data_IF_779083388011
#
_entry.id   IF_779083388011
#
_cell.length_a   1.000
_cell.length_b   1.000
_cell.length_c   1.000
_cell.angle_alpha   90.00
_cell.angle_beta   90.00
_cell.angle_gamma   90.00
#
_symmetry.space_group_name_H-M   'P 1'
#
loop_
_entity.id
_entity.type
_entity.pdbx_description
1 polymer ?
#
# COMPACT_ATOMS: atom_id res chain seq x y z
N UNK A 1 -7.82 14.44 -8.25
CA UNK A 1 -6.21 15.06 -7.47
C UNK A 1 -4.85 14.34 -7.88
N UNK A 2 -5.04 12.82 -8.65
CA UNK A 2 -3.71 12.16 -8.41
C UNK A 2 -3.90 11.75 -10.08
N UNK A 3 -5.04 12.61 -11.09
CA UNK A 3 -4.90 11.77 -12.00
C UNK A 3 -3.70 11.75 -13.15
N UNK A 4 -2.84 12.44 -12.98
CA UNK A 4 -1.94 12.48 -13.69
C UNK A 4 -0.84 12.38 -13.48
N UNK A 5 -0.50 11.99 -11.52
CA UNK A 5 0.47 11.38 -11.00
C UNK A 5 1.10 10.61 -11.63
N UNK A 6 2.26 9.74 -11.49
CA UNK A 6 2.91 8.97 -11.69
C UNK A 6 2.77 7.86 -10.00
N UNK A 7 2.89 7.04 -10.33
CA UNK A 7 2.46 6.03 -8.95
C UNK A 7 3.03 4.82 -9.71
N UNK A 8 3.34 4.13 -8.79
CA UNK A 8 3.59 2.72 -8.00
C UNK A 8 2.14 1.80 -7.91
N UNK A 9 2.32 0.38 -8.21
CA UNK A 9 0.95 0.08 -8.24
C UNK A 9 1.30 -1.54 -7.67
N UNK A 10 0.20 -2.17 -6.73
CA UNK A 10 0.44 -3.61 -6.52
C UNK A 10 -1.30 -3.87 -6.01
N UNK A 11 -0.83 -5.34 -5.74
CA UNK A 11 -2.55 -5.98 -6.15
C UNK A 11 -2.23 -6.96 -4.77
N UNK A 12 -2.98 -6.84 -3.96
CA UNK A 12 -2.47 -8.03 -3.13
C UNK A 12 -4.03 -8.71 -2.98
N UNK A 13 -3.85 -9.80 -2.32
CA UNK A 13 -5.22 -10.36 -1.76
C UNK A 13 -4.70 -11.69 -0.80
N UNK A 14 -6.09 -11.42 -0.22
CA UNK A 14 -6.02 -12.39 1.37
C UNK A 14 -7.30 -12.94 1.58
N UNK A 15 -7.53 -14.13 1.10
CA UNK A 15 -8.44 -15.30 0.98
C UNK A 15 -9.85 -14.61 0.17
N UNK A 16 -10.86 -14.47 0.23
CA UNK A 16 -11.71 -13.48 -0.64
C UNK A 16 -11.48 -12.15 -1.17
N UNK A 17 -10.55 -11.50 -0.49
CA UNK A 17 -10.28 -9.86 -0.39
C UNK A 17 -9.33 -9.63 -1.64
N UNK A 18 -9.54 -8.97 -2.31
CA UNK A 18 -8.70 -7.89 -3.24
C UNK A 18 -8.53 -6.65 -3.14
N UNK A 19 -7.09 -6.21 -2.93
CA UNK A 19 -6.84 -4.95 -2.59
C UNK A 19 -5.94 -4.39 -3.99
N UNK A 20 -6.31 -3.42 -4.97
CA UNK A 20 -5.43 -2.61 -5.55
C UNK A 20 -4.96 -0.85 -5.08
N UNK A 21 -3.38 -1.16 -4.96
CA UNK A 21 -2.90 -0.11 -4.47
C UNK A 21 -2.12 0.60 -4.98
N UNK A 22 -2.53 1.59 -5.29
CA UNK A 22 -1.52 3.05 -5.84
C UNK A 22 -0.99 3.42 -5.10
N UNK A 23 0.95 3.78 -5.19
CA UNK A 23 1.53 4.28 -4.07
C UNK A 23 1.74 5.94 -4.90
N UNK A 24 1.54 6.76 -4.64
CA UNK A 24 2.38 8.01 -5.10
C UNK A 24 3.10 8.96 -4.10
N UNK A 25 3.99 9.75 -4.69
CA UNK A 25 4.63 10.87 -3.86
C UNK A 25 3.98 11.49 -2.82
N UNK A 26 4.24 11.50 -1.71
CA UNK A 26 3.60 12.66 -0.97
C UNK A 26 4.00 12.21 0.58
N UNK A 27 2.78 12.32 1.36
CA UNK A 27 3.40 12.77 3.32
C UNK A 27 3.11 11.81 4.03
N UNK A 28 2.14 10.42 3.71
CA UNK A 28 1.80 9.75 4.70
C UNK A 28 0.85 8.99 4.59
N UNK A 29 -0.19 10.00 3.68
CA UNK A 29 -1.47 9.86 3.72
C UNK A 29 -2.46 8.09 3.04
N UNK A 30 -2.91 7.70 4.17
CA UNK A 30 -3.41 6.44 3.55
C UNK A 30 -4.86 6.41 2.94
N UNK A 31 -5.76 6.80 2.14
CA UNK A 31 -7.04 6.21 1.70
C UNK A 31 -7.44 5.46 1.44
N UNK A 32 -8.76 4.64 1.89
CA UNK A 32 -9.07 3.76 1.60
C UNK A 32 -10.35 3.60 1.02
N UNK A 33 -10.68 3.11 -0.54
CA UNK A 33 -11.80 3.13 -0.40
C UNK A 33 -12.77 4.68 -0.64
N UNK A 34 -12.04 5.78 -0.84
CA UNK A 34 -12.13 6.78 -0.78
C UNK A 34 -12.38 7.79 0.36
N UNK A 35 -11.81 6.99 1.91
CA UNK A 35 -12.12 7.48 3.50
C UNK A 35 -10.70 7.40 3.81
N UNK A 36 -10.33 7.96 5.01
CA UNK A 36 -9.25 8.15 5.57
C UNK A 36 -9.07 6.57 6.00
N UNK A 37 -7.89 5.95 6.43
CA UNK A 37 -7.52 4.94 7.01
C UNK A 37 -8.36 4.72 8.57
N UNK A 38 -7.87 5.89 8.94
CA UNK A 38 -8.87 6.31 10.24
C UNK A 38 -10.43 5.80 10.65
N UNK A 39 -10.80 5.97 9.48
CA UNK A 39 -12.26 6.38 9.33
C UNK A 39 -12.78 4.79 8.38
N UNK A 40 -11.99 4.06 7.57
CA UNK A 40 -12.20 3.13 7.27
C UNK A 40 -11.97 1.81 8.37
N UNK A 41 -11.04 1.80 9.08
CA UNK A 41 -10.71 0.54 9.86
C UNK A 41 -10.55 1.57 11.64
N UNK A 42 -11.39 0.87 12.04
CA UNK A 42 -11.72 1.27 13.79
C UNK A 42 -10.88 0.47 14.56
N UNK A 43 -10.34 -0.69 14.19
CA UNK A 43 -9.21 -1.38 14.98
C UNK A 43 -7.93 -0.91 15.13
N UNK A 44 -6.83 -0.01 15.94
CA UNK A 44 -5.69 -0.14 15.40
C UNK A 44 -4.63 -0.67 15.40
N UNK A 45 -4.96 -2.09 15.88
CA UNK A 45 -4.47 -3.31 15.10
C UNK A 45 -4.52 -3.51 13.44
N UNK A 46 -5.43 -3.47 12.69
CA UNK A 46 -6.05 -3.30 11.22
C UNK A 46 -4.73 -2.33 10.47
N UNK A 47 -5.06 -0.80 11.34
CA UNK A 47 -4.21 0.20 10.53
C UNK A 47 -2.45 -0.49 10.72
N UNK A 48 -2.44 -0.96 11.76
CA UNK A 48 -0.82 -1.25 12.00
C UNK A 48 -0.62 -2.14 10.76
N UNK A 49 -1.32 -3.32 10.44
CA UNK A 49 -0.87 -4.28 9.98
C UNK A 49 -0.86 -3.45 8.47
N UNK A 50 -1.31 -2.46 8.04
CA UNK A 50 -1.73 -1.81 6.67
C UNK A 50 -0.34 -1.54 6.51
N UNK A 51 -0.07 -0.47 7.42
CA UNK A 51 1.32 0.15 7.95
C UNK A 51 2.42 -0.21 7.88
N UNK A 52 2.74 -1.80 8.29
CA UNK A 52 3.56 -2.52 8.81
C UNK A 52 4.64 -2.51 7.28
N UNK A 53 4.55 -2.60 5.88
CA UNK A 53 5.38 -2.63 5.14
C UNK A 53 6.13 -1.59 5.11
N UNK A 54 5.70 -0.38 5.47
CA UNK A 54 5.66 1.52 5.38
C UNK A 54 6.97 1.18 6.76
N UNK A 55 6.46 1.15 7.50
CA UNK A 55 6.93 1.22 8.66
C UNK A 55 8.59 0.28 8.57
N UNK A 56 8.71 -0.57 8.00
CA UNK A 56 9.70 -1.41 7.67
C UNK A 56 10.58 -0.96 6.61
N UNK A 57 9.98 -0.46 5.66
CA UNK A 57 10.84 0.21 4.61
C UNK A 57 10.94 1.85 4.88
N UNK A 58 10.87 2.52 6.34
CA UNK A 58 11.33 3.80 6.74
C UNK A 58 10.45 4.63 5.83
N UNK A 59 9.03 4.46 4.66
CA UNK A 59 8.65 5.17 3.47
C UNK A 59 7.72 5.36 4.19
N UNK A 60 6.83 5.31 5.79
CA UNK A 60 5.75 5.75 6.08
C UNK A 60 5.30 7.67 5.90
N UNK A 61 6.38 8.35 5.68
CA UNK A 61 6.05 9.19 5.33
C UNK A 61 6.60 10.17 4.02
N UNK A 62 6.76 9.35 3.47
CA UNK A 62 7.31 9.68 2.14
C UNK A 62 6.04 9.48 0.95
N UNK A 63 4.95 8.66 1.03
CA UNK A 63 3.98 8.17 -0.17
C UNK A 63 2.78 8.40 0.52
N UNK A 64 1.51 8.85 -0.22
CA UNK A 64 0.20 8.40 -0.37
C UNK A 64 0.25 7.39 -0.87
N UNK A 65 -0.50 6.60 -0.38
CA UNK A 65 -1.52 5.64 -0.49
C UNK A 65 -3.23 5.59 -0.94
N UNK A 66 -3.42 5.53 -1.90
CA UNK A 66 -4.63 5.57 -2.28
C UNK A 66 -4.89 3.58 -2.91
N UNK A 67 -6.12 2.87 -2.37
CA UNK A 67 -6.47 2.21 -2.47
C UNK A 67 -8.13 1.38 -2.24
N UNK A 68 -8.27 0.76 -3.34
CA UNK A 68 -9.72 0.06 -3.85
C UNK A 68 -9.59 -1.32 -2.96
N UNK A 69 -10.64 -1.86 -2.20
CA UNK A 69 -10.29 -2.86 -1.61
C UNK A 69 -12.09 -3.68 -1.49
N UNK A 70 -11.70 -5.07 -2.29
CA UNK A 70 -13.53 -5.37 -2.13
C UNK A 70 -13.69 -6.98 -1.55
N UNK A 71 -14.38 -7.51 -1.12
CA UNK A 71 -14.60 -8.62 -0.68
C UNK A 71 -13.93 -9.37 0.41
N UNK A 72 -14.34 -9.61 0.96
CA UNK A 72 -14.20 -10.32 2.88
C UNK A 72 -14.29 -9.68 3.16
N UNK A 73 -13.56 -10.27 4.31
CA UNK A 73 -14.08 -9.16 6.39
C UNK A 73 -13.03 -7.85 6.53
N UNK A 74 -12.83 -7.19 7.41
CA UNK A 74 -11.87 -6.44 7.61
C UNK A 74 -10.73 -6.45 7.76
N UNK A 75 -10.81 -7.86 8.44
CA UNK A 75 -9.27 -8.28 8.66
C UNK A 75 -8.55 -8.75 7.66
N UNK A 76 -9.56 -9.80 6.47
CA UNK A 76 -9.00 -9.71 5.54
C UNK A 76 -8.34 -8.51 4.51
N UNK A 77 -9.47 -7.92 4.58
CA UNK A 77 -8.88 -6.47 3.79
C UNK A 77 -7.65 -5.85 4.14
N UNK A 78 -7.40 -5.79 5.51
CA UNK A 78 -6.26 -5.36 6.01
C UNK A 78 -5.08 -6.11 5.73
N UNK A 79 -5.20 -7.37 5.13
CA UNK A 79 -4.41 -8.10 5.04
C UNK A 79 -3.89 -8.02 3.45
N UNK A 80 -4.60 -7.98 2.50
CA UNK A 80 -5.03 -7.75 1.53
C UNK A 80 -4.05 -6.28 0.61
N UNK A 81 -4.35 -5.38 1.75
CA UNK A 81 -4.24 -3.84 1.62
C UNK A 81 -2.18 -3.79 1.74
N UNK A 82 -2.06 -4.48 2.88
CA UNK A 82 -0.74 -4.90 3.47
C UNK A 82 0.23 -5.57 2.23
N UNK A 83 -0.30 -6.35 1.50
CA UNK A 83 0.35 -7.54 0.25
C UNK A 83 0.45 -6.47 -0.58
N UNK A 84 -0.50 -5.71 -0.72
CA UNK A 84 -0.49 -4.43 -2.39
C UNK A 84 0.70 -3.81 -1.67
N UNK A 85 0.82 -3.04 -0.85
CA UNK A 85 1.48 -1.90 -0.65
C UNK A 85 2.79 -2.82 -1.05
N UNK A 86 3.09 -3.66 -0.23
CA UNK A 86 4.40 -4.74 -0.36
C UNK A 86 4.77 -4.47 -1.75
N UNK A 87 4.00 -4.89 -2.30
CA UNK A 87 4.19 -5.54 -3.52
C UNK A 87 4.32 -4.20 -4.55
N UNK A 88 3.95 -2.68 -3.79
CA UNK A 88 3.92 -1.47 -4.40
C UNK A 88 5.30 -1.23 -4.93
N UNK A 89 6.13 -1.25 -3.16
CA UNK A 89 7.08 -1.27 -2.28
C UNK A 89 8.06 -1.74 -2.91
N UNK A 90 8.01 -3.18 -3.87
CA UNK A 90 8.73 -4.42 -4.61
C UNK A 90 8.80 -3.48 -5.90
N UNK A 91 8.12 -3.06 -6.38
CA UNK A 91 8.46 -2.49 -7.80
C UNK A 91 9.00 -0.99 -7.45
N UNK A 92 9.23 0.09 -6.61
CA UNK A 92 10.25 0.90 -6.34
C UNK A 92 11.33 0.26 -6.27
N UNK A 93 11.31 -0.76 -5.41
CA UNK A 93 13.01 -1.80 -5.08
C UNK A 93 13.69 -1.63 -6.31
N UNK A 94 12.50 -2.62 -7.11
CA UNK A 94 13.55 -2.95 -8.96
C UNK A 94 13.93 -1.82 -9.55
N UNK A 95 12.98 -0.98 -9.76
CA UNK A 95 13.77 0.58 -10.09
C UNK A 95 15.06 1.01 -9.78
N UNK A 96 15.16 0.68 -8.23
CA UNK A 96 16.36 1.18 -7.58
C UNK A 96 17.33 0.16 -8.01
N UNK A 97 16.81 -0.74 -8.07
CA UNK A 97 17.54 -2.82 -8.45
C UNK A 97 18.55 -2.52 -9.78
N UNK A 98 17.75 -1.59 -10.68
CA UNK A 98 17.57 -1.70 -12.15
C UNK A 98 19.05 -0.71 -12.56
N UNK A 99 19.83 -0.78 -11.86
CA UNK A 99 21.15 -0.29 -11.74
C UNK A 99 22.05 -1.09 -12.09
N UNK A 100 23.24 -0.80 -13.32
CA UNK A 100 23.64 -2.01 -13.60
C UNK A 100 24.70 -2.55 -13.27
N UNK A 101 24.82 -1.54 -12.12
CA UNK A 101 26.17 -2.15 -11.28
C UNK A 101 25.50 -3.47 -10.23
N UNK A 102 24.63 -3.42 -9.68
CA UNK A 102 23.65 -4.55 -8.83
C UNK A 102 23.85 -5.69 -9.33
N UNK A 103 25.08 -6.18 -8.94
CA UNK A 103 24.97 -8.10 -8.94
C UNK A 103 24.59 -8.30 -7.87
N UNK A 104 23.76 -9.73 -7.51
CA UNK A 104 23.84 -10.51 -6.74
C UNK A 104 24.17 -11.80 -6.83
#
# INVERSE_FOLDING_TARGET
MYDKTPYFYGTGRRKSSVARVRLYQGTGKITINDRDIDDYFGLETLKLIVRQPLALTETDEKFDIVCRVSGGGVTGQAGAIRHGISRALLQLSLIHISEPTRPY
#
